data_IF_525406747232
#
_entry.id   IF_525406747232
#
_cell.length_a   1.000
_cell.length_b   1.000
_cell.length_c   1.000
_cell.angle_alpha   90.00
_cell.angle_beta   90.00
_cell.angle_gamma   90.00
#
_symmetry.space_group_name_H-M   'P 1'
#
loop_
_entity.id
_entity.type
_entity.pdbx_description
1 polymer ?
#
# COMPACT_ATOMS: atom_id res chain seq x y z
N UNK A 1 18.14 18.21 21.37
CA UNK A 1 18.52 17.74 21.28
C UNK A 1 17.60 17.53 20.78
N UNK A 2 17.96 17.75 20.45
CA UNK A 2 17.03 17.22 19.98
C UNK A 2 16.95 17.59 19.29
N UNK A 3 16.77 17.60 19.00
CA UNK A 3 16.59 17.42 18.94
C UNK A 3 16.25 17.13 18.29
N UNK A 4 16.14 17.44 18.22
CA UNK A 4 15.99 17.47 17.70
C UNK A 4 14.98 18.03 16.84
N UNK A 5 15.25 17.72 17.16
CA UNK A 5 14.61 17.92 17.14
C UNK A 5 13.62 17.91 17.02
N UNK A 6 14.04 17.98 17.18
CA UNK A 6 13.55 17.72 16.99
C UNK A 6 12.50 18.50 16.89
N UNK A 7 12.81 18.68 16.88
CA UNK A 7 12.14 19.75 17.09
C UNK A 7 10.94 19.86 16.03
N UNK A 8 10.38 19.35 15.36
CA UNK A 8 10.04 19.24 14.49
C UNK A 8 8.27 19.62 14.45
N UNK A 9 7.61 21.06 13.26
CA UNK A 9 6.99 21.31 13.71
C UNK A 9 5.56 20.18 13.15
N UNK A 10 5.80 19.42 12.90
CA UNK A 10 4.36 18.19 12.71
C UNK A 10 4.29 17.74 13.74
N UNK A 11 2.72 17.18 13.87
CA UNK A 11 2.13 16.55 14.94
C UNK A 11 2.43 14.79 15.04
N UNK A 12 3.51 14.38 16.08
CA UNK A 12 4.21 13.30 15.74
C UNK A 12 3.32 12.01 15.22
N UNK A 13 2.02 11.97 16.29
CA UNK A 13 1.03 10.85 15.91
C UNK A 13 0.57 11.05 14.48
N UNK A 14 0.42 11.86 13.91
CA UNK A 14 0.00 11.70 12.30
C UNK A 14 1.00 11.39 11.21
N UNK A 15 2.44 11.79 11.56
CA UNK A 15 3.43 11.54 10.47
C UNK A 15 4.63 10.28 10.89
N UNK A 16 4.85 10.49 12.04
CA UNK A 16 5.97 9.53 12.57
C UNK A 16 4.89 8.10 12.59
N UNK A 17 3.60 8.13 13.06
CA UNK A 17 3.26 6.75 13.08
C UNK A 17 2.82 6.08 11.73
N UNK A 18 2.92 6.85 10.47
CA UNK A 18 2.27 5.77 9.44
C UNK A 18 3.70 5.53 9.40
N UNK A 19 5.42 6.43 9.26
CA UNK A 19 6.38 5.86 8.81
C UNK A 19 7.25 4.70 9.71
N UNK A 20 6.06 4.88 10.95
CA UNK A 20 6.81 3.90 12.03
C UNK A 20 6.28 2.90 11.67
N UNK A 21 5.10 2.50 11.46
CA UNK A 21 4.36 1.35 10.63
C UNK A 21 4.77 1.12 9.37
N UNK A 22 5.45 1.85 8.73
CA UNK A 22 5.94 1.13 7.22
C UNK A 22 7.28 0.61 7.70
N UNK A 23 8.00 1.09 8.25
CA UNK A 23 9.15 -0.23 8.52
C UNK A 23 9.25 -1.05 9.94
N UNK A 24 8.06 -0.90 10.39
CA UNK A 24 7.84 -2.44 11.07
C UNK A 24 6.88 -3.66 9.64
N UNK A 25 7.35 -3.31 8.52
CA UNK A 25 6.70 -4.06 7.67
C UNK A 25 7.48 -4.67 6.76
N UNK A 26 7.71 -5.92 6.73
CA UNK A 26 8.43 -6.97 6.07
C UNK A 26 8.33 -6.80 4.42
N UNK A 27 8.40 -6.09 3.87
CA UNK A 27 8.63 -5.48 2.87
C UNK A 27 9.74 -4.36 2.42
N UNK A 28 9.62 -3.94 1.59
CA UNK A 28 10.62 -2.91 1.22
C UNK A 28 10.10 -1.29 0.97
N UNK A 29 10.77 -1.04 1.64
CA UNK A 29 9.78 0.63 1.62
C UNK A 29 11.08 1.58 0.59
N UNK A 30 10.36 2.19 -0.41
CA UNK A 30 11.04 2.66 -1.46
C UNK A 30 10.18 4.93 -1.44
N UNK A 31 11.29 5.22 -0.89
CA UNK A 31 11.38 6.83 -0.86
C UNK A 31 11.74 7.39 -2.01
N UNK A 32 11.18 7.86 -2.94
CA UNK A 32 11.82 8.75 -4.18
C UNK A 32 10.94 10.01 -4.50
N UNK A 33 10.89 11.22 -5.07
CA UNK A 33 9.93 11.93 -5.89
C UNK A 33 9.47 11.39 -6.83
N UNK A 34 9.88 10.23 -7.62
CA UNK A 34 9.27 9.37 -8.21
C UNK A 34 9.47 8.04 -8.44
N UNK A 35 8.86 6.90 -9.07
CA UNK A 35 9.76 6.08 -9.39
C UNK A 35 8.82 5.21 -10.23
N UNK A 36 9.66 4.16 -11.17
CA UNK A 36 8.92 3.15 -11.95
C UNK A 36 8.45 1.65 -11.10
N UNK A 37 7.63 1.92 -11.40
CA UNK A 37 6.61 0.59 -10.88
C UNK A 37 6.63 -0.39 -11.12
N UNK A 38 7.16 -0.82 -12.58
CA UNK A 38 7.33 -2.14 -13.20
C UNK A 38 8.60 -2.72 -12.76
N UNK A 39 9.48 -1.80 -11.47
CA UNK A 39 10.89 -2.19 -11.54
C UNK A 39 10.73 -2.81 -9.91
N UNK A 40 9.86 -2.54 -9.47
CA UNK A 40 10.03 -2.14 -7.80
C UNK A 40 10.16 -3.85 -7.27
N UNK A 41 10.77 -3.89 -6.71
CA UNK A 41 11.33 -5.05 -5.91
C UNK A 41 10.15 -5.45 -4.70
N UNK A 42 9.48 -6.49 -5.08
CA UNK A 42 8.39 -6.54 -3.92
C UNK A 42 8.59 -8.22 -2.77
N UNK A 43 8.45 -7.94 -1.98
CA UNK A 43 8.25 -9.42 -0.79
C UNK A 43 6.92 -10.07 -0.67
N UNK A 44 7.08 -11.00 0.35
CA UNK A 44 6.04 -11.64 0.42
C UNK A 44 5.52 -10.72 1.88
N UNK A 45 4.07 -10.19 1.62
CA UNK A 45 3.72 -9.28 2.87
C UNK A 45 1.98 -10.73 3.36
N UNK A 46 2.77 -11.07 4.51
CA UNK A 46 1.53 -11.86 4.52
C UNK A 46 -0.06 -11.37 5.35
N UNK A 47 0.28 -10.34 5.84
CA UNK A 47 -0.71 -8.82 6.19
C UNK A 47 -1.70 -8.88 4.94
N UNK A 48 -1.28 -9.11 3.68
CA UNK A 48 -2.40 -8.94 2.57
C UNK A 48 -2.53 -10.05 1.57
N UNK A 49 -1.42 -11.32 2.07
CA UNK A 49 -1.18 -12.31 1.12
C UNK A 49 -0.95 -12.51 0.03
N UNK A 50 -0.04 -11.03 -0.32
CA UNK A 50 0.43 -11.17 -1.54
C UNK A 50 2.03 -10.55 -1.33
N UNK A 51 2.65 -10.24 -2.61
CA UNK A 51 3.44 -9.92 -2.34
C UNK A 51 3.40 -8.35 -2.48
N UNK A 52 4.40 -7.55 -1.33
CA UNK A 52 4.21 -5.75 -1.76
C UNK A 52 5.64 -4.98 -1.34
N UNK A 53 5.22 -3.55 -1.91
CA UNK A 53 6.36 -3.00 -1.70
C UNK A 53 5.34 -1.56 -1.19
N UNK A 54 6.22 -0.64 -0.02
CA UNK A 54 5.60 0.43 0.43
C UNK A 54 6.30 1.42 -0.55
N UNK A 55 5.49 2.63 -0.95
CA UNK A 55 6.09 3.76 -1.67
C UNK A 55 5.76 4.83 -0.83
N UNK A 56 6.63 5.36 -0.97
CA UNK A 56 6.72 6.96 -0.59
C UNK A 56 7.05 8.09 -1.42
N UNK A 57 6.25 8.76 -1.47
CA UNK A 57 6.82 10.37 -2.55
C UNK A 57 7.44 11.60 -1.80
N UNK A 58 8.47 11.64 -1.73
CA UNK A 58 9.14 13.03 -1.11
C UNK A 58 8.63 13.92 -0.77
N UNK A 59 8.22 14.24 0.13
CA UNK A 59 7.14 15.74 0.46
C UNK A 59 5.95 15.27 -0.05
N UNK A 60 5.40 13.91 0.21
CA UNK A 60 3.76 13.79 0.24
C UNK A 60 3.50 12.72 1.05
N UNK A 61 4.85 11.88 1.67
CA UNK A 61 4.51 11.05 2.46
C UNK A 61 3.47 10.94 3.45
N UNK A 62 2.77 12.14 3.66
CA UNK A 62 1.73 12.42 4.99
C UNK A 62 0.47 12.40 3.97
N UNK A 63 0.37 12.41 3.06
CA UNK A 63 -0.82 12.69 2.03
C UNK A 63 -1.90 10.80 1.75
N UNK A 64 -1.27 10.76 1.12
CA UNK A 64 -1.28 9.41 0.57
C UNK A 64 -0.38 8.03 0.85
N UNK A 65 -0.95 7.14 1.31
CA UNK A 65 -0.44 5.36 1.41
C UNK A 65 -0.51 4.94 0.03
N UNK A 66 0.81 4.70 -0.89
CA UNK A 66 0.79 3.55 -1.86
C UNK A 66 1.42 2.33 -1.60
N UNK A 67 0.73 1.73 -2.12
CA UNK A 67 1.37 0.31 -1.81
C UNK A 67 1.48 -0.22 -3.66
N UNK A 68 2.42 -1.16 -3.74
CA UNK A 68 2.69 -2.10 -4.62
C UNK A 68 2.08 -3.48 -4.57
N UNK A 69 1.78 -4.07 -5.13
CA UNK A 69 1.01 -5.39 -4.96
C UNK A 69 1.69 -6.91 -6.23
N UNK A 70 1.81 -7.88 -5.32
CA UNK A 70 2.26 -8.71 -6.95
C UNK A 70 1.37 -10.12 -6.27
N UNK A 71 0.49 -10.13 -7.55
CA UNK A 71 -0.32 -11.65 -7.42
C UNK A 71 0.13 -12.68 -8.20
N UNK A 72 0.19 -13.84 -8.03
CA UNK A 72 0.57 -15.11 -8.92
C UNK A 72 -0.60 -15.37 -9.50
N UNK A 73 -0.41 -15.82 -10.72
CA UNK A 73 -1.26 -16.08 -11.44
C UNK A 73 -1.98 -17.59 -10.75
N UNK A 74 -3.28 -16.92 -10.47
CA UNK A 74 -4.21 -17.86 -9.76
C UNK A 74 -4.32 -18.09 -8.37
N UNK A 75 -3.98 -16.59 -7.72
CA UNK A 75 -3.24 -16.31 -6.21
C UNK A 75 -4.65 -15.64 -6.08
N UNK A 76 -4.76 -15.23 -4.45
CA UNK A 76 -5.72 -14.20 -4.23
C UNK A 76 -5.21 -13.92 -3.27
N UNK A 77 -5.50 -12.75 -2.72
CA UNK A 77 -5.47 -11.54 -1.59
C UNK A 77 -6.27 -12.30 -0.33
N UNK A 78 -5.59 -12.25 0.68
CA UNK A 78 -6.45 -12.31 1.64
C UNK A 78 -7.50 -11.21 1.56
N UNK A 79 -8.60 -11.14 2.18
CA UNK A 79 -9.54 -10.51 2.83
C UNK A 79 -9.16 -9.56 3.32
N UNK A 80 -9.73 -7.88 2.89
CA UNK A 80 -9.14 -6.68 3.43
C UNK A 80 -10.20 -6.22 3.74
N UNK A 81 -9.95 -5.50 4.85
CA UNK A 81 -10.97 -4.55 5.50
C UNK A 81 -10.22 -3.43 5.93
N UNK A 82 -10.87 -1.92 5.76
CA UNK A 82 -10.23 -0.78 6.00
C UNK A 82 -11.04 0.45 5.88
N UNK A 83 -10.80 1.22 6.77
CA UNK A 83 -11.93 2.55 6.82
C UNK A 83 -11.60 3.69 5.86
N UNK A 84 -10.37 3.37 4.54
CA UNK A 84 -10.17 4.68 3.83
C UNK A 84 -10.38 4.20 2.49
N UNK A 85 -10.42 5.27 1.53
CA UNK A 85 -11.15 5.36 0.10
C UNK A 85 -10.10 4.46 -0.42
N UNK A 86 -9.90 3.56 -1.60
CA UNK A 86 -8.75 2.73 -2.10
C UNK A 86 -8.89 2.92 -3.61
N UNK A 87 -7.82 3.15 -4.57
CA UNK A 87 -7.82 3.32 -5.90
C UNK A 87 -6.60 1.84 -6.36
N UNK A 88 -7.18 0.82 -7.02
CA UNK A 88 -6.27 0.16 -7.94
C UNK A 88 -6.24 0.34 -9.08
N UNK A 89 -4.66 0.59 -9.74
CA UNK A 89 -4.45 1.50 -10.86
C UNK A 89 -3.64 0.01 -11.47
N UNK A 90 -4.14 -0.56 -12.41
CA UNK A 90 -3.27 -2.27 -12.93
C UNK A 90 -2.58 -2.20 -13.55
N UNK A 91 -1.20 -2.41 -13.13
CA UNK A 91 0.26 -2.12 -14.25
C UNK A 91 -0.13 -3.33 -14.67
N UNK A 92 0.09 -4.47 -14.70
CA UNK A 92 0.04 -5.47 -15.57
C UNK A 92 -0.68 -6.66 -15.05
N UNK A 93 -1.08 -7.48 -16.24
CA UNK A 93 -1.89 -8.48 -16.23
C UNK A 93 -3.24 -7.99 -15.87
N UNK A 94 -4.22 -9.29 -15.38
CA UNK A 94 -5.81 -9.35 -15.34
C UNK A 94 -6.19 -9.76 -13.78
N UNK A 95 -7.04 -9.93 -13.64
CA UNK A 95 -7.61 -10.37 -12.51
C UNK A 95 -8.89 -9.82 -12.25
N UNK A 96 -9.76 -10.14 -11.07
CA UNK A 96 -11.17 -9.44 -10.90
C UNK A 96 -11.03 -9.35 -9.04
N UNK A 97 -11.58 -8.53 -8.49
CA UNK A 97 -12.24 -7.68 -7.11
C UNK A 97 -13.20 -8.47 -7.01
N UNK A 98 -13.80 -9.01 -5.50
CA UNK A 98 -14.83 -9.40 -5.25
C UNK A 98 -14.99 -8.38 -3.65
N UNK A 99 -16.47 -7.99 -3.73
CA UNK A 99 -16.41 -6.53 -2.72
C UNK A 99 -17.72 -7.65 -2.24
N UNK A 100 -17.58 -7.58 -0.61
CA UNK A 100 -18.52 -8.08 0.19
C UNK A 100 -19.11 -7.17 0.67
N UNK A 101 -20.56 -6.29 1.00
CA UNK A 101 -20.87 -5.15 1.60
C UNK A 101 -21.90 -6.20 2.71
N UNK A 102 -21.43 -5.25 4.17
CA UNK A 102 -22.26 -5.27 5.56
C UNK A 102 -23.35 -6.37 5.32
N UNK A 103 -24.08 -5.88 4.69
CA UNK A 103 -25.24 -6.88 4.50
C UNK A 103 -25.47 -8.43 3.53
N UNK A 104 -23.96 -9.09 3.49
CA UNK A 104 -24.00 -10.23 2.98
C UNK A 104 -23.93 -9.91 1.31
N UNK A 105 -24.12 -9.40 0.49
CA UNK A 105 -24.26 -8.80 -1.10
C UNK A 105 -22.72 -8.79 -1.28
N UNK A 106 -22.91 -9.64 -2.51
CA UNK A 106 -21.39 -10.02 -3.13
C UNK A 106 -21.15 -9.19 -4.78
N UNK A 107 -20.08 -8.29 -5.01
CA UNK A 107 -20.59 -7.81 -5.97
C UNK A 107 -19.20 -8.19 -6.70
N UNK A 108 -18.64 -8.62 -7.87
CA UNK A 108 -17.54 -9.12 -8.35
C UNK A 108 -17.12 -8.42 -10.14
N UNK A 109 -16.06 -8.07 -10.20
CA UNK A 109 -16.06 -7.42 -11.73
C UNK A 109 -14.23 -7.74 -11.54
N UNK A 110 -13.96 -7.41 -13.23
CA UNK A 110 -12.92 -8.15 -13.71
C UNK A 110 -12.20 -6.67 -14.51
N UNK A 111 -10.63 -6.26 -13.80
CA UNK A 111 -10.07 -5.47 -14.28
C UNK A 111 -8.82 -6.43 -14.97
N UNK A 112 -8.22 -5.17 -15.82
CA UNK A 112 -7.04 -5.79 -16.81
C UNK A 112 -6.27 -4.28 -16.97
N UNK A 113 -5.22 -4.34 -17.61
CA UNK A 113 -3.67 -3.54 -17.44
C UNK A 113 -4.99 -2.07 -18.79
N UNK A 114 -4.54 -1.11 -17.81
CA UNK A 114 -5.53 0.10 -18.46
C UNK A 114 -5.04 0.38 -19.88
#
# INVERSE_FOLDING_TARGET
MTDPQSNTTQPPFLHDSYLAWCEEQPVPVIEDFGMDLSKLLTKPWDRYGMNGAICLLKGRDDYNSIFCFELKPGAKSHELHHLYEEIIYVIDGYGSTQIETPDGEKHAFEWGRN
#
